data_IF_610514208761
#
_entry.id   IF_610514208761
#
_cell.length_a   1.000
_cell.length_b   1.000
_cell.length_c   1.000
_cell.angle_alpha   90.00
_cell.angle_beta   90.00
_cell.angle_gamma   90.00
#
_symmetry.space_group_name_H-M   'P 1'
#
loop_
_entity.id
_entity.type
_entity.pdbx_description
1 polymer ?
#
# COMPACT_ATOMS: atom_id res chain seq x y z
N UNK A 1 13.09 -4.24 21.99
CA UNK A 1 13.33 -4.46 20.83
C UNK A 1 15.08 -4.13 20.32
N UNK A 2 15.20 -5.48 19.81
CA UNK A 2 16.86 -5.66 19.75
C UNK A 2 17.44 -4.68 18.31
N UNK A 3 18.33 -3.90 18.59
CA UNK A 3 19.14 -3.28 17.87
C UNK A 3 19.30 -3.70 16.51
N UNK A 4 20.00 -5.35 16.73
CA UNK A 4 19.83 -5.82 15.55
C UNK A 4 18.88 -6.52 14.99
N UNK A 5 17.15 -6.20 15.16
CA UNK A 5 16.58 -6.33 14.51
C UNK A 5 16.41 -4.94 13.42
N UNK A 6 17.12 -3.81 13.90
CA UNK A 6 17.17 -2.54 12.63
C UNK A 6 18.29 -2.47 11.84
N UNK A 7 19.22 -3.07 12.18
CA UNK A 7 20.20 -3.51 11.38
C UNK A 7 20.00 -4.76 9.92
N UNK A 8 19.05 -5.48 10.86
CA UNK A 8 18.63 -6.74 9.85
C UNK A 8 17.59 -5.75 9.14
N UNK A 9 16.61 -4.93 9.70
CA UNK A 9 15.73 -4.16 8.72
C UNK A 9 16.61 -2.97 7.81
N UNK A 10 17.43 -2.62 7.75
CA UNK A 10 18.28 -1.99 7.22
C UNK A 10 18.80 -3.26 5.61
N UNK A 11 18.86 -4.40 5.91
CA UNK A 11 18.87 -5.52 4.93
C UNK A 11 17.65 -5.90 4.50
N UNK A 12 16.57 -5.91 5.56
CA UNK A 12 15.15 -6.66 5.23
C UNK A 12 14.50 -5.60 4.40
N UNK A 13 14.51 -4.65 4.11
CA UNK A 13 13.92 -3.53 3.28
C UNK A 13 13.60 -4.37 1.99
N UNK A 14 15.03 -4.98 1.60
CA UNK A 14 15.11 -5.90 0.63
C UNK A 14 14.72 -7.36 0.92
N UNK A 15 13.57 -7.59 0.83
CA UNK A 15 13.43 -8.76 0.43
C UNK A 15 13.67 -8.15 -1.27
N UNK A 16 14.81 -8.36 -1.58
CA UNK A 16 15.35 -8.71 -3.18
C UNK A 16 14.84 -10.13 -3.43
N UNK A 17 13.41 -9.55 -3.91
CA UNK A 17 12.97 -11.05 -5.16
C UNK A 17 14.28 -11.21 -6.24
N UNK A 18 15.33 -10.98 -6.29
CA UNK A 18 16.23 -11.02 -7.00
C UNK A 18 17.67 -10.99 -7.11
N UNK A 19 18.26 -12.58 -6.02
CA UNK A 19 19.40 -13.08 -6.01
C UNK A 19 19.01 -14.48 -5.71
N UNK A 20 18.23 -14.74 -5.05
CA UNK A 20 18.50 -16.50 -4.30
C UNK A 20 17.06 -17.37 -4.32
N UNK A 21 16.26 -16.50 -4.94
CA UNK A 21 15.07 -17.81 -5.13
C UNK A 21 14.65 -17.44 -6.95
N UNK A 22 15.13 -17.86 -7.58
CA UNK A 22 14.38 -18.57 -9.03
C UNK A 22 13.10 -18.30 -8.90
N UNK A 23 12.59 -17.48 -9.18
CA UNK A 23 10.90 -17.56 -9.66
C UNK A 23 10.91 -18.19 -10.31
N UNK A 24 9.94 -19.18 -10.12
CA UNK A 24 9.08 -20.26 -11.41
C UNK A 24 7.75 -19.49 -11.54
N UNK A 25 7.07 -19.47 -13.13
CA UNK A 25 7.95 -19.51 -14.36
C UNK A 25 9.60 -18.92 -14.03
N UNK A 26 10.74 -18.84 -15.05
CA UNK A 26 11.74 -18.42 -14.81
C UNK A 26 11.69 -17.25 -16.32
N UNK A 27 10.90 -16.71 -16.78
CA UNK A 27 10.41 -16.04 -17.99
C UNK A 27 9.42 -15.27 -17.85
N UNK A 28 8.53 -15.19 -16.41
CA UNK A 28 7.93 -13.96 -16.01
C UNK A 28 8.34 -12.84 -16.07
N UNK A 29 7.56 -11.60 -16.92
CA UNK A 29 8.21 -10.72 -17.03
C UNK A 29 7.01 -9.74 -16.55
N UNK A 30 7.56 -9.04 -14.90
CA UNK A 30 6.61 -8.17 -13.99
C UNK A 30 6.33 -7.26 -14.47
N UNK A 31 5.35 -6.63 -14.33
CA UNK A 31 4.30 -5.06 -14.23
C UNK A 31 5.35 -4.05 -14.39
N UNK A 32 6.18 -4.42 -12.85
CA UNK A 32 7.02 -3.57 -12.03
C UNK A 32 8.54 -3.65 -12.83
N UNK A 33 8.50 -4.57 -14.00
CA UNK A 33 10.32 -4.96 -14.34
C UNK A 33 10.92 -3.24 -14.77
N UNK A 34 10.30 -2.09 -15.44
CA UNK A 34 10.82 -1.04 -15.15
C UNK A 34 11.22 -0.01 -14.47
N UNK A 35 10.11 -0.48 -13.43
CA UNK A 35 9.27 0.75 -12.20
C UNK A 35 11.12 0.72 -11.25
N UNK A 36 11.64 1.48 -11.11
CA UNK A 36 12.93 1.82 -10.18
C UNK A 36 12.23 1.42 -8.92
N UNK A 37 13.88 0.73 -8.29
CA UNK A 37 13.15 0.32 -6.35
C UNK A 37 12.62 1.42 -5.83
N UNK A 38 12.42 1.63 -4.78
CA UNK A 38 11.59 2.22 -4.00
C UNK A 38 12.42 3.05 -3.30
N UNK A 39 12.76 4.24 -3.77
CA UNK A 39 13.60 5.56 -3.01
C UNK A 39 14.27 4.97 -1.25
N UNK A 40 15.53 5.33 -1.15
CA UNK A 40 15.83 5.05 0.25
C UNK A 40 15.49 6.30 0.90
N UNK A 41 15.62 5.96 2.24
CA UNK A 41 15.37 7.46 2.76
C UNK A 41 16.58 8.46 3.36
N UNK A 42 16.38 9.64 3.24
CA UNK A 42 17.21 10.40 3.28
C UNK A 42 18.36 9.79 4.58
N UNK A 43 17.89 9.62 5.55
CA UNK A 43 19.21 8.37 6.41
C UNK A 43 19.76 7.63 5.98
N UNK A 44 19.02 6.69 5.48
CA UNK A 44 19.77 5.57 4.31
C UNK A 44 20.63 6.17 3.06
N UNK A 45 20.24 7.12 2.95
CA UNK A 45 21.24 7.72 1.87
C UNK A 45 22.33 8.22 2.57
N UNK A 46 22.40 8.76 3.39
CA UNK A 46 22.99 9.31 4.37
C UNK A 46 24.28 7.90 5.16
N UNK A 47 23.47 7.28 5.42
CA UNK A 47 24.29 5.77 6.13
C UNK A 47 25.43 5.42 4.83
N UNK A 48 24.66 4.98 3.51
CA UNK A 48 25.45 4.83 2.30
C UNK A 48 26.27 5.12 2.20
N UNK A 49 26.06 6.45 2.25
CA UNK A 49 27.87 7.70 1.94
C UNK A 49 28.59 7.27 3.09
N UNK A 50 28.41 7.42 3.99
CA UNK A 50 29.17 7.39 5.26
C UNK A 50 30.01 5.89 5.40
N UNK A 51 29.26 4.82 5.37
CA UNK A 51 29.65 3.64 4.90
C UNK A 51 30.33 2.99 3.56
N UNK A 52 30.70 4.27 2.73
CA UNK A 52 31.06 3.87 1.26
C UNK A 52 32.63 3.54 1.67
N UNK A 53 33.12 2.55 1.33
CA UNK A 53 34.75 2.07 1.29
C UNK A 53 34.83 1.20 2.68
N UNK A 54 34.75 0.68 4.10
CA UNK A 54 34.12 0.19 5.44
C UNK A 54 34.25 -1.15 4.95
N UNK A 55 34.94 -2.36 5.01
CA UNK A 55 34.79 -3.22 4.92
C UNK A 55 33.99 -3.50 6.54
N UNK A 56 32.27 -4.05 5.90
CA UNK A 56 31.34 -4.15 7.05
C UNK A 56 31.48 -5.32 8.16
N UNK A 57 32.19 -6.23 9.09
CA UNK A 57 32.32 -7.00 10.36
C UNK A 57 30.63 -6.70 10.69
N UNK A 58 30.17 -7.70 10.92
CA UNK A 58 29.16 -7.47 12.09
C UNK A 58 29.00 -6.93 13.19
N UNK A 59 29.90 -7.03 13.69
CA UNK A 59 30.20 -6.64 15.13
C UNK A 59 30.64 -4.47 14.50
N UNK A 60 31.38 -4.38 13.99
CA UNK A 60 31.07 -3.60 13.11
C UNK A 60 30.48 -2.00 12.58
N UNK A 61 29.57 -3.10 12.12
CA UNK A 61 28.40 -2.69 11.87
C UNK A 61 27.45 -2.41 12.61
N UNK A 62 27.14 -3.11 13.75
CA UNK A 62 26.67 -2.38 14.93
C UNK A 62 26.77 -1.11 15.59
N UNK A 63 28.07 -1.03 16.32
CA UNK A 63 29.04 -0.09 16.45
C UNK A 63 28.80 1.08 15.73
N UNK A 64 29.26 1.11 13.89
CA UNK A 64 29.22 2.49 13.16
C UNK A 64 28.19 2.70 13.03
N UNK A 65 26.85 1.79 13.56
CA UNK A 65 25.49 2.72 12.93
C UNK A 65 24.71 3.43 14.52
N UNK A 66 25.67 3.25 15.67
CA UNK A 66 25.03 4.15 16.97
C UNK A 66 25.86 5.27 16.53
N UNK A 67 26.85 5.35 15.96
CA UNK A 67 28.34 6.17 15.25
C UNK A 67 27.53 6.98 14.48
N UNK A 68 26.73 6.29 13.49
CA UNK A 68 26.16 7.61 12.64
C UNK A 68 24.70 7.81 12.92
N UNK A 69 24.02 7.22 13.83
CA UNK A 69 22.89 7.61 14.32
C UNK A 69 23.21 9.41 15.35
N UNK A 70 23.87 9.24 16.05
CA UNK A 70 24.79 10.69 16.44
C UNK A 70 25.30 11.84 15.52
N UNK A 71 26.10 11.28 14.58
CA UNK A 71 26.27 11.99 13.73
C UNK A 71 24.59 12.74 12.71
N UNK A 72 24.02 11.97 11.85
CA UNK A 72 22.85 12.21 11.40
C UNK A 72 21.84 13.13 12.24
N UNK A 73 22.21 13.01 13.75
CA UNK A 73 20.89 13.57 14.77
C UNK A 73 22.03 15.04 14.92
N UNK A 74 23.42 15.05 14.89
CA UNK A 74 24.30 16.51 15.03
C UNK A 74 24.36 17.21 14.02
N UNK A 75 23.87 16.93 12.58
CA UNK A 75 23.90 17.60 10.87
C UNK A 75 22.61 18.44 10.98
N UNK A 76 23.04 19.45 10.74
CA UNK A 76 21.86 20.86 11.02
C UNK A 76 20.70 20.69 9.59
N UNK A 77 19.99 21.32 9.64
CA UNK A 77 18.65 21.47 8.79
C UNK A 77 19.32 21.40 7.50
N UNK A 78 20.36 22.40 7.05
CA UNK A 78 20.72 22.52 5.77
C UNK A 78 21.55 21.15 5.60
N UNK A 79 22.39 20.60 6.11
CA UNK A 79 22.53 19.38 5.54
C UNK A 79 22.19 18.17 5.59
N UNK A 80 21.13 18.13 6.30
CA UNK A 80 20.37 17.17 6.15
C UNK A 80 18.84 17.52 4.91
N UNK A 81 19.16 19.00 4.43
CA UNK A 81 18.38 19.47 3.28
C UNK A 81 18.60 18.60 2.28
N UNK A 82 19.83 18.46 1.70
CA UNK A 82 20.54 17.48 0.67
C UNK A 82 19.74 15.93 0.83
N UNK A 83 20.21 15.43 1.92
CA UNK A 83 19.40 14.52 1.75
C UNK A 83 17.92 14.24 1.15
N UNK A 84 17.28 15.21 2.42
CA UNK A 84 15.80 15.01 1.64
C UNK A 84 15.08 15.46 0.28
N UNK A 85 16.18 16.11 -0.57
CA UNK A 85 16.17 16.56 -1.73
C UNK A 85 16.17 15.32 -2.67
N UNK A 86 17.34 14.64 -2.46
CA UNK A 86 17.47 13.45 -3.25
C UNK A 86 16.34 12.28 -3.02
N UNK A 87 16.21 12.00 -1.54
CA UNK A 87 14.77 11.28 -1.72
C UNK A 87 13.57 11.88 -2.39
N UNK A 88 13.12 13.05 -1.78
CA UNK A 88 12.27 13.42 -3.09
C UNK A 88 11.80 13.40 -4.36
N UNK A 89 13.10 13.47 -4.98
CA UNK A 89 13.10 13.50 -6.33
C UNK A 89 13.21 12.07 -7.20
N UNK A 90 13.78 11.06 -5.91
CA UNK A 90 13.84 9.67 -6.04
C UNK A 90 12.49 9.02 -5.90
N UNK A 91 11.72 9.61 -4.45
CA UNK A 91 10.24 9.13 -5.09
C UNK A 91 9.48 9.83 -5.24
N UNK A 92 9.47 10.54 -6.07
CA UNK A 92 8.05 11.17 -7.52
C UNK A 92 8.65 10.70 -8.75
N UNK A 93 10.05 10.30 -8.74
CA UNK A 93 10.35 9.49 -10.44
C UNK A 93 9.51 8.02 -10.21
N UNK A 94 9.79 7.52 -8.32
CA UNK A 94 9.78 6.17 -8.32
C UNK A 94 7.64 6.37 -8.57
N UNK A 95 7.19 7.19 -8.01
CA UNK A 95 5.69 6.87 -7.85
C UNK A 95 5.18 7.61 -9.11
N UNK A 96 5.67 8.17 -10.13
CA UNK A 96 5.42 8.39 -11.59
C UNK A 96 5.58 6.97 -12.24
N UNK A 97 6.85 6.18 -12.09
CA UNK A 97 7.33 5.26 -13.12
C UNK A 97 6.12 3.79 -12.59
N UNK A 98 5.93 4.01 -11.33
CA UNK A 98 4.92 3.13 -10.41
C UNK A 98 3.49 3.22 -11.12
N UNK A 99 3.09 4.19 -11.18
CA UNK A 99 1.79 4.50 -11.64
C UNK A 99 1.07 4.45 -13.29
N UNK A 100 2.15 4.83 -13.91
CA UNK A 100 2.45 4.14 -15.19
C UNK A 100 2.24 2.95 -15.70
N UNK A 101 3.14 2.21 -14.88
CA UNK A 101 3.24 0.73 -15.01
C UNK A 101 1.93 0.00 -14.59
N UNK A 102 1.04 0.59 -13.56
CA UNK A 102 0.40 0.12 -12.51
C UNK A 102 -1.06 0.32 -13.85
N UNK A 103 -1.33 1.55 -14.60
CA UNK A 103 -2.09 2.35 -15.49
C UNK A 103 -1.99 1.03 -16.90
N UNK A 104 -1.19 0.89 -17.41
CA UNK A 104 -0.88 0.46 -18.57
C UNK A 104 -0.91 -1.25 -18.48
N UNK A 105 -1.10 -1.75 -17.57
CA UNK A 105 -1.12 -3.39 -17.23
C UNK A 105 -2.39 -3.30 -16.96
N UNK A 106 -2.57 -5.15 -18.20
CA UNK A 106 -3.80 -5.34 -18.45
C UNK A 106 -4.44 -6.20 -16.77
N UNK A 107 -5.72 -6.27 -16.67
CA UNK A 107 -6.14 -7.50 -15.63
C UNK A 107 -5.22 -9.02 -15.55
N UNK A 108 -5.05 -9.08 -17.05
CA UNK A 108 -4.86 -10.50 -17.05
C UNK A 108 -2.91 -10.65 -16.27
N UNK A 109 -2.47 -9.34 -16.73
CA UNK A 109 -0.79 -9.31 -16.49
C UNK A 109 -1.13 -9.59 -14.56
N UNK A 110 -2.27 -8.28 -13.90
CA UNK A 110 -2.56 -8.29 -12.53
C UNK A 110 -2.59 -10.27 -12.05
N UNK A 111 -3.88 -10.65 -12.68
CA UNK A 111 -3.84 -11.43 -12.25
C UNK A 111 -2.50 -12.77 -12.14
N UNK A 112 -1.64 -12.40 -13.56
CA UNK A 112 -0.65 -13.46 -13.52
C UNK A 112 0.53 -13.21 -12.32
N UNK A 113 0.50 -11.71 -11.70
CA UNK A 113 1.47 -11.32 -11.42
C UNK A 113 0.71 -11.91 -9.86
N UNK A 114 0.17 -11.42 -9.44
CA UNK A 114 -0.51 -11.92 -8.11
C UNK A 114 -0.87 -13.17 -7.82
N UNK A 115 -0.74 -14.35 -8.78
CA UNK A 115 -0.58 -15.58 -8.45
C UNK A 115 0.55 -16.03 -7.94
N UNK A 116 1.80 -15.80 -8.98
CA UNK A 116 3.25 -15.44 -8.24
C UNK A 116 3.73 -14.66 -6.96
N UNK A 117 3.12 -13.58 -6.76
CA UNK A 117 3.22 -12.67 -5.22
C UNK A 117 2.40 -13.87 -4.04
N UNK A 118 1.64 -14.38 -4.43
CA UNK A 118 0.78 -15.52 -3.43
C UNK A 118 1.46 -16.64 -3.43
N UNK A 119 2.29 -17.07 -4.12
CA UNK A 119 3.13 -18.67 -4.10
C UNK A 119 4.34 -17.72 -3.27
N UNK A 120 4.49 -16.98 -3.48
CA UNK A 120 5.85 -16.23 -2.99
C UNK A 120 5.57 -15.27 -1.36
N UNK A 121 4.66 -15.77 -1.23
CA UNK A 121 4.08 -14.69 0.05
C UNK A 121 3.96 -13.30 0.45
N UNK A 122 4.78 -12.06 -1.18
CA UNK A 122 4.72 -11.28 -1.08
C UNK A 122 3.23 -10.82 -1.44
N UNK A 123 3.13 -9.09 -0.74
CA UNK A 123 2.15 -8.69 -1.13
C UNK A 123 1.73 -8.37 -2.45
N UNK A 124 0.21 -8.35 -2.37
CA UNK A 124 -0.39 -8.22 -3.59
C UNK A 124 -0.02 -6.91 -4.62
N UNK A 125 -0.55 -7.14 -5.69
CA UNK A 125 -0.42 -5.44 -6.56
C UNK A 125 -1.77 -5.24 -6.82
N UNK A 126 -2.32 -3.95 -6.36
CA UNK A 126 -3.62 -3.55 -6.24
C UNK A 126 -3.80 -3.12 -8.19
N UNK A 127 -4.76 -3.59 -8.53
CA UNK A 127 -5.01 -3.09 -9.86
C UNK A 127 -6.21 -2.12 -9.87
N UNK A 128 -6.02 -0.99 -10.57
CA UNK A 128 -6.64 0.32 -10.13
C UNK A 128 -8.24 -0.10 -11.34
N UNK A 129 -8.06 -1.13 -12.34
CA UNK A 129 -9.25 -1.00 -13.22
C UNK A 129 -10.09 -2.36 -12.34
N UNK A 130 -9.58 -3.24 -11.30
CA UNK A 130 -10.68 -3.57 -10.64
C UNK A 130 -11.97 -4.07 -9.59
N UNK A 131 -12.95 -4.08 -10.31
CA UNK A 131 -14.42 -3.14 -9.38
C UNK A 131 -13.99 -3.53 -8.16
N UNK A 132 -14.67 -2.35 -7.27
CA UNK A 132 -14.61 -2.48 -5.46
C UNK A 132 -15.80 -2.59 -5.16
N UNK A 133 -15.87 -3.64 -4.79
CA UNK A 133 -17.43 -3.93 -3.76
C UNK A 133 -18.11 -2.74 -3.20
N UNK A 134 -19.09 -2.69 -3.79
CA UNK A 134 -20.20 -1.93 -3.55
C UNK A 134 -20.41 -1.24 -1.50
N UNK A 135 -21.15 -0.51 -1.68
CA UNK A 135 -21.05 -0.03 0.54
C UNK A 135 -22.72 -1.04 0.16
N UNK A 136 -22.66 -1.79 1.57
CA UNK A 136 -24.15 -2.31 2.11
C UNK A 136 -24.68 -1.62 2.41
N UNK A 137 -26.13 -1.73 2.65
CA UNK A 137 -27.37 -0.71 3.18
C UNK A 137 -26.69 0.09 4.57
N UNK A 138 -26.18 -0.31 5.43
CA UNK A 138 -25.66 0.03 6.68
C UNK A 138 -24.81 1.46 6.42
N UNK A 139 -23.77 0.81 5.83
CA UNK A 139 -22.57 1.62 5.39
C UNK A 139 -23.09 2.72 4.00
N UNK A 140 -23.94 2.61 3.73
CA UNK A 140 -24.56 3.17 2.81
C UNK A 140 -25.55 4.52 3.53
N UNK A 141 -26.49 4.42 4.47
CA UNK A 141 -26.55 5.06 5.54
C UNK A 141 -25.94 5.68 6.24
N UNK A 142 -25.01 4.65 6.58
CA UNK A 142 -23.18 5.69 7.80
C UNK A 142 -23.25 6.62 6.62
N UNK A 143 -22.53 6.02 5.28
CA UNK A 143 -21.97 7.58 4.44
C UNK A 143 -23.08 8.74 4.29
N UNK A 144 -24.30 8.49 4.07
CA UNK A 144 -25.31 9.42 4.07
C UNK A 144 -25.32 10.56 5.09
N UNK A 145 -25.24 9.78 6.97
CA UNK A 145 -25.20 10.47 7.78
C UNK A 145 -23.98 11.33 8.13
N UNK A 146 -23.09 11.26 7.12
CA UNK A 146 -21.68 11.72 7.37
C UNK A 146 -21.65 12.54 6.53
N UNK A 147 -22.19 12.62 5.20
CA UNK A 147 -22.58 13.77 4.29
C UNK A 147 -23.24 14.59 5.11
N UNK A 148 -24.42 14.33 5.20
CA UNK A 148 -25.38 15.42 5.65
C UNK A 148 -24.78 15.98 7.06
N UNK A 149 -23.78 15.79 7.92
CA UNK A 149 -23.10 16.07 8.89
C UNK A 149 -24.05 16.15 10.07
N UNK A 150 -24.77 15.25 10.05
CA UNK A 150 -25.46 14.77 10.79
C UNK A 150 -25.31 14.84 12.57
N UNK A 151 -25.66 16.07 13.57
CA UNK A 151 -25.37 16.37 14.61
C UNK A 151 -24.42 15.37 15.56
N UNK A 152 -25.59 14.54 15.84
CA UNK A 152 -25.13 13.32 16.50
C UNK A 152 -23.44 12.34 15.90
N UNK A 153 -23.11 12.62 15.10
CA UNK A 153 -21.66 12.26 14.61
C UNK A 153 -20.73 13.22 14.50
N UNK A 154 -21.02 14.75 14.03
CA UNK A 154 -20.04 15.69 14.03
C UNK A 154 -19.12 15.98 15.50
N UNK A 155 -17.84 15.82 15.54
CA UNK A 155 -16.88 15.67 15.92
C UNK A 155 -16.68 14.59 16.96
N UNK A 156 -17.42 13.76 16.59
CA UNK A 156 -16.94 12.24 17.07
C UNK A 156 -15.90 11.16 16.64
N UNK A 157 -15.34 10.36 17.29
CA UNK A 157 -14.24 9.89 16.70
C UNK A 157 -14.83 8.53 15.92
N UNK A 158 -14.25 7.91 15.12
CA UNK A 158 -15.12 6.87 14.39
C UNK A 158 -16.02 5.85 15.09
N UNK A 159 -15.18 5.32 16.22
CA UNK A 159 -15.37 4.58 16.80
C UNK A 159 -16.69 4.65 17.39
N UNK A 160 -17.53 5.87 17.87
CA UNK A 160 -18.35 6.55 18.31
C UNK A 160 -19.37 6.69 17.45
N UNK A 161 -19.21 7.23 16.19
CA UNK A 161 -19.82 7.62 15.28
C UNK A 161 -20.54 5.90 14.21
N UNK A 162 -19.63 4.95 14.58
CA UNK A 162 -19.71 3.84 14.05
C UNK A 162 -21.44 3.12 15.37
N UNK A 163 -21.30 3.41 16.76
CA UNK A 163 -22.40 3.33 17.60
C UNK A 163 -23.43 3.91 17.58
N UNK A 164 -23.36 5.37 17.21
CA UNK A 164 -24.74 6.00 17.00
C UNK A 164 -25.41 5.53 15.64
N UNK A 165 -24.40 5.54 14.61
CA UNK A 165 -25.48 4.80 13.53
C UNK A 165 -26.09 3.55 13.62
N UNK A 166 -25.18 3.05 14.47
CA UNK A 166 -25.59 1.64 14.85
C UNK A 166 -27.19 1.23 15.74
N UNK A 167 -26.78 2.25 16.37
CA UNK A 167 -28.04 2.78 17.22
C UNK A 167 -29.59 3.42 15.95
N UNK A 168 -29.36 4.07 15.39
CA UNK A 168 -29.97 5.06 14.24
C UNK A 168 -30.13 4.11 13.30
N UNK A 169 -29.46 3.18 12.78
CA UNK A 169 -29.87 2.23 12.00
C UNK A 169 -31.44 1.64 12.01
N UNK A 170 -31.00 1.11 13.68
CA UNK A 170 -31.56 -0.22 14.52
C UNK A 170 -32.83 0.72 14.37
N UNK A 171 -32.97 1.68 15.27
CA UNK A 171 -34.29 2.33 15.08
C UNK A 171 -35.18 2.87 13.59
N UNK A 172 -34.15 2.83 12.43
CA UNK A 172 -35.10 3.40 11.36
C UNK A 172 -36.11 2.44 11.20
N UNK A 173 -37.18 3.20 10.44
CA UNK A 173 -38.45 2.36 9.50
C UNK A 173 -38.21 1.49 8.90
N UNK A 174 -39.03 0.72 8.53
CA UNK A 174 -38.22 -0.75 7.64
C UNK A 174 -38.47 -0.09 5.74
N UNK A 175 -39.65 0.78 5.89
CA UNK A 175 -39.67 1.54 4.75
C UNK A 175 -38.24 2.41 4.36
N UNK A 176 -37.72 3.25 5.07
CA UNK A 176 -36.50 3.95 4.80
C UNK A 176 -35.34 2.85 4.70
N UNK A 177 -35.05 2.06 5.58
CA UNK A 177 -34.19 0.78 5.36
C UNK A 177 -34.48 -0.12 4.12
N UNK A 178 -35.35 -0.36 3.39
CA UNK A 178 -35.46 -0.70 2.21
C UNK A 178 -35.37 0.31 0.94
N UNK A 179 -35.41 1.54 1.10
CA UNK A 179 -34.46 2.27 0.08
C UNK A 179 -32.92 2.20 0.04
N UNK A 180 -32.51 1.61 1.36
CA UNK A 180 -31.10 1.44 1.28
C UNK A 180 -30.62 0.07 0.94
N UNK A 181 -31.61 -0.99 1.73
CA UNK A 181 -31.17 -2.00 0.79
C UNK A 181 -31.49 -1.97 -0.44
N UNK A 182 -32.76 -1.58 -1.02
CA UNK A 182 -32.48 -1.74 -2.65
C UNK A 182 -31.51 -1.18 -3.65
N UNK A 183 -30.83 -0.22 -2.91
CA UNK A 183 -29.69 0.98 -3.22
C UNK A 183 -28.58 0.06 -3.23
N UNK A 184 -28.46 -0.98 -2.22
CA UNK A 184 -27.34 -1.56 -2.21
C UNK A 184 -27.24 -3.12 -2.82
N UNK A 185 -28.39 -3.36 -2.81
CA UNK A 185 -28.68 -4.63 -4.21
C UNK A 185 -28.69 -4.33 -5.32
N UNK A 186 -28.75 -3.22 -6.00
CA UNK A 186 -28.62 -2.42 -7.13
C UNK A 186 -27.28 -2.36 -7.58
N UNK A 187 -26.67 -1.67 -6.71
CA UNK A 187 -25.06 -1.30 -6.85
C UNK A 187 -24.33 -3.27 -6.56
N UNK A 188 -24.95 -3.78 -5.81
CA UNK A 188 -24.52 -5.10 -6.12
C UNK A 188 -24.29 -5.84 -7.35
N UNK A 189 -25.81 -5.76 -8.01
CA UNK A 189 -25.85 -6.01 -9.04
C UNK A 189 -24.86 -5.96 -10.65
N UNK A 190 -25.04 -4.38 -10.21
CA UNK A 190 -23.72 -3.89 -11.22
C UNK A 190 -22.49 -4.17 -10.66
N UNK A 191 -22.49 -4.53 -9.77
CA UNK A 191 -20.78 -4.77 -9.53
C UNK A 191 -20.35 -6.04 -10.05
N UNK A 192 -21.50 -7.35 -9.72
CA UNK A 192 -21.49 -8.06 -9.96
C UNK A 192 -21.51 -8.45 -11.44
N UNK A 193 -21.68 -7.85 -12.38
CA UNK A 193 -21.76 -8.02 -13.86
C UNK A 193 -20.05 -7.35 -14.22
N UNK A 194 -19.85 -5.59 -13.44
CA UNK A 194 -18.35 -5.23 -13.93
C UNK A 194 -17.40 -6.70 -13.44
N UNK A 195 -17.45 -7.03 -12.00
CA UNK A 195 -16.16 -8.09 -11.97
C UNK A 195 -16.90 -9.26 -12.81
N UNK A 196 -17.84 -9.98 -13.62
CA UNK A 196 -17.51 -11.33 -14.22
C UNK A 196 -17.19 -10.09 -15.85
N UNK A 197 -17.45 -9.47 -16.32
CA UNK A 197 -16.63 -8.58 -17.03
C UNK A 197 -14.89 -8.41 -16.75
N UNK A 198 -14.80 -8.00 -16.05
CA UNK A 198 -13.49 -8.10 -15.13
C UNK A 198 -12.44 -9.36 -15.28
N UNK A 199 -13.16 -10.33 -14.57
CA UNK A 199 -12.55 -11.43 -14.67
C UNK A 199 -12.46 -11.98 -16.31
N UNK A 200 -13.22 -12.56 -17.20
CA UNK A 200 -13.07 -12.27 -18.55
C UNK A 200 -11.96 -11.77 -18.97
N UNK A 201 -11.58 -10.33 -18.92
CA UNK A 201 -10.39 -10.00 -19.20
C UNK A 201 -9.01 -10.32 -18.47
N UNK A 202 -9.75 -10.68 -16.98
CA UNK A 202 -8.47 -11.44 -16.89
C UNK A 202 -8.02 -12.73 -16.78
N UNK A 203 -8.72 -13.44 -17.70
CA UNK A 203 -8.78 -14.86 -18.01
C UNK A 203 -9.23 -15.52 -16.81
N UNK A 204 -9.88 -15.26 -15.80
CA UNK A 204 -9.93 -15.75 -14.69
C UNK A 204 -11.01 -16.31 -14.69
N UNK A 205 -11.24 -17.94 -15.41
CA UNK A 205 -12.45 -18.67 -15.98
C UNK A 205 -13.41 -19.06 -14.65
N UNK A 206 -14.48 -18.74 -14.30
CA UNK A 206 -14.96 -19.34 -13.07
C UNK A 206 -15.38 -21.10 -13.31
#
# INVERSE_FOLDING_TARGET
MSLSKLFSNLTIQTRSISSYRHMHPTKFVSILQNVPMKPRSAWQVFIREHLKGTKTTQEGLTKSSTELSAKWKALSGHEKQKYYTIYESEKDAYEKAFAVAVNNASPKQFYQENLLRKKYKLPLLVDPKKPKRPLNAYLSYYQALRDSKHASMEGQPVAEQAKIVGRLYKELPESEKKIYKDKANQAMEQYKKQVAEYNREAGIHA
#
